data_IF_552008290599
#
_entry.id   IF_552008290599
#
_cell.length_a   1.000
_cell.length_b   1.000
_cell.length_c   1.000
_cell.angle_alpha   90.00
_cell.angle_beta   90.00
_cell.angle_gamma   90.00
#
_symmetry.space_group_name_H-M   'P 1'
#
loop_
_entity.id
_entity.type
_entity.pdbx_description
1 polymer ?
#
# COMPACT_ATOMS: atom_id res chain seq x y z
N UNK A 1 -4.76 2.17 -24.41
CA UNK A 1 -4.25 3.04 -24.60
C UNK A 1 -3.56 3.80 -23.66
N UNK A 2 -2.68 4.76 -23.64
CA UNK A 2 -1.93 4.99 -22.65
C UNK A 2 -2.24 5.83 -21.40
N UNK A 3 -3.55 6.81 -22.01
CA UNK A 3 -4.13 7.34 -20.95
C UNK A 3 -4.76 6.59 -19.81
N UNK A 4 -5.60 5.39 -20.59
CA UNK A 4 -6.22 4.48 -19.83
C UNK A 4 -5.20 3.41 -18.87
N UNK A 5 -4.22 2.96 -18.82
CA UNK A 5 -3.07 2.49 -18.27
C UNK A 5 -3.12 3.59 -17.16
N UNK A 6 -2.84 5.02 -17.64
CA UNK A 6 -2.41 6.05 -16.58
C UNK A 6 -3.21 5.59 -15.22
N UNK A 7 -4.60 5.53 -15.71
CA UNK A 7 -5.91 6.11 -14.67
C UNK A 7 -5.70 4.94 -14.11
N UNK A 8 -5.85 3.64 -14.92
CA UNK A 8 -5.97 2.80 -13.58
C UNK A 8 -4.51 2.03 -13.24
N UNK A 9 -3.26 2.82 -13.54
CA UNK A 9 -2.02 3.54 -12.26
C UNK A 9 -2.82 3.91 -11.15
N UNK A 10 -2.89 5.08 -11.43
CA UNK A 10 -3.82 6.02 -10.23
C UNK A 10 -4.57 5.46 -9.36
N UNK A 11 -5.87 4.71 -10.04
CA UNK A 11 -6.85 4.15 -9.24
C UNK A 11 -6.50 2.84 -8.43
N UNK A 12 -5.88 2.43 -8.95
CA UNK A 12 -5.71 0.92 -8.38
C UNK A 12 -4.26 0.66 -7.93
N UNK A 13 -3.45 2.01 -7.39
CA UNK A 13 -2.42 2.53 -6.95
C UNK A 13 -2.62 2.95 -5.89
N UNK A 14 -4.26 3.42 -5.44
CA UNK A 14 -4.10 4.11 -4.09
C UNK A 14 -4.84 3.23 -3.25
N UNK A 15 -5.10 3.30 -2.10
CA UNK A 15 -5.18 2.71 -1.14
C UNK A 15 -5.81 3.58 -0.04
N UNK A 16 -7.29 3.41 0.63
CA UNK A 16 -7.71 3.89 2.06
C UNK A 16 -7.61 2.92 3.12
N UNK A 17 -6.88 4.03 4.28
CA UNK A 17 -6.17 3.42 5.36
C UNK A 17 -7.34 3.67 6.45
N UNK A 18 -7.29 3.02 7.32
CA UNK A 18 -8.27 3.91 8.61
C UNK A 18 -7.51 2.92 9.37
N UNK A 19 -7.27 3.90 10.71
CA UNK A 19 -6.73 3.44 12.01
C UNK A 19 -7.71 3.88 13.02
N UNK A 20 -7.68 3.26 13.88
CA UNK A 20 -8.66 2.95 14.65
C UNK A 20 -8.43 2.91 16.11
N UNK A 21 -8.68 3.27 17.41
CA UNK A 21 -8.98 2.76 18.55
C UNK A 21 -9.72 2.73 19.53
N UNK A 22 -10.47 2.79 20.70
CA UNK A 22 -11.29 2.63 21.76
C UNK A 22 -11.87 4.00 21.58
N UNK A 23 -10.91 4.96 21.50
CA UNK A 23 -11.76 6.55 21.68
C UNK A 23 -11.43 7.24 20.05
N UNK A 24 -10.45 6.97 19.33
CA UNK A 24 -10.21 7.86 18.36
C UNK A 24 -10.31 7.29 16.71
N UNK A 25 -10.54 7.85 15.78
CA UNK A 25 -9.93 7.31 14.50
C UNK A 25 -9.33 8.14 13.63
N UNK A 26 -8.57 7.67 12.64
CA UNK A 26 -7.92 8.68 11.73
C UNK A 26 -8.45 7.70 10.21
N UNK A 27 -8.14 8.63 9.01
CA UNK A 27 -8.36 8.25 8.11
C UNK A 27 -7.79 8.98 7.16
N UNK A 28 -6.95 8.10 5.88
CA UNK A 28 -6.11 8.77 4.97
C UNK A 28 -5.93 7.88 3.30
N UNK A 29 -5.28 8.27 2.84
CA UNK A 29 -5.17 7.74 1.50
C UNK A 29 -3.63 7.10 1.48
N UNK A 30 -3.29 6.12 1.17
CA UNK A 30 -1.86 6.15 0.47
C UNK A 30 -1.65 5.40 -0.87
N UNK A 31 -0.43 4.91 -1.38
CA UNK A 31 -0.04 4.77 -2.50
C UNK A 31 0.50 3.78 -2.40
N UNK A 32 0.29 2.48 -3.61
CA UNK A 32 1.07 1.38 -3.47
C UNK A 32 2.72 1.58 -4.43
N UNK A 33 3.34 1.87 -3.63
CA UNK A 33 5.22 1.38 -4.33
C UNK A 33 5.80 0.77 -4.19
N UNK A 34 6.51 0.15 -5.46
CA UNK A 34 7.57 -1.03 -5.66
C UNK A 34 8.91 -0.93 -5.81
N UNK A 35 9.81 -1.14 -5.11
CA UNK A 35 10.87 -0.74 -5.25
C UNK A 35 11.82 -2.22 -5.74
N UNK A 36 12.46 -1.81 -7.26
CA UNK A 36 12.91 -3.01 -7.52
C UNK A 36 14.21 -3.32 -7.11
N UNK A 37 15.06 -4.11 -6.98
CA UNK A 37 16.71 -4.09 -6.80
C UNK A 37 17.18 -4.97 -7.61
N UNK A 38 18.58 -4.95 -7.31
CA UNK A 38 19.99 -5.21 -8.69
C UNK A 38 19.38 -7.16 -8.89
N UNK A 39 19.37 -7.58 -7.35
CA UNK A 39 19.16 -8.85 -7.51
C UNK A 39 17.72 -9.60 -7.71
N UNK A 40 17.43 -8.88 -8.28
CA UNK A 40 14.96 -9.12 -8.77
C UNK A 40 14.53 -9.32 -7.98
N UNK A 41 15.25 -8.84 -6.40
CA UNK A 41 14.02 -8.86 -5.48
C UNK A 41 13.23 -7.53 -5.06
N UNK A 42 11.85 -7.73 -4.99
CA UNK A 42 11.08 -6.63 -5.48
C UNK A 42 10.59 -6.56 -3.93
N UNK A 43 10.44 -4.93 -3.18
CA UNK A 43 9.70 -4.50 -1.87
C UNK A 43 8.63 -3.83 -2.31
N UNK A 44 7.19 -4.52 -1.65
CA UNK A 44 5.92 -3.39 -2.17
C UNK A 44 5.90 -2.92 -0.53
N UNK A 45 5.45 -1.25 -0.97
CA UNK A 45 5.37 -0.63 0.33
C UNK A 45 4.03 0.64 0.04
N UNK A 46 3.42 0.94 1.52
CA UNK A 46 2.54 1.86 1.31
C UNK A 46 3.01 2.90 1.48
N UNK A 47 2.93 4.37 0.66
CA UNK A 47 3.56 5.79 1.02
C UNK A 47 2.18 6.44 1.95
N UNK A 48 2.30 7.00 2.56
CA UNK A 48 1.19 7.69 2.97
C UNK A 48 2.06 8.41 3.94
N UNK A 49 1.05 9.30 4.88
CA UNK A 49 1.75 10.53 5.91
C UNK A 49 1.64 9.59 7.21
N UNK A 50 2.51 10.46 7.94
CA UNK A 50 2.85 9.65 9.34
C UNK A 50 1.51 10.57 9.98
N UNK A 51 0.65 11.77 10.00
CA UNK A 51 -0.32 12.20 10.86
C UNK A 51 -1.55 10.85 10.61
N UNK A 52 -1.45 10.06 9.59
CA UNK A 52 -2.54 9.18 9.72
C UNK A 52 -2.28 8.03 10.06
N UNK A 53 -1.35 7.43 10.56
CA UNK A 53 -0.43 6.33 11.38
C UNK A 53 0.04 6.54 12.54
N UNK A 54 0.27 7.83 12.95
CA UNK A 54 0.87 8.09 14.30
C UNK A 54 -0.07 8.13 15.70
N UNK A 55 0.50 7.04 16.16
CA UNK A 55 -0.25 6.55 17.38
C UNK A 55 -1.30 5.61 17.66
N UNK A 56 -1.25 4.75 16.36
CA UNK A 56 -2.18 3.63 16.21
C UNK A 56 -1.39 2.18 15.74
N UNK A 57 -2.16 1.17 16.90
CA UNK A 57 -1.22 -0.37 16.86
C UNK A 57 -1.95 -0.85 15.54
N UNK A 58 -2.96 -0.56 14.53
CA UNK A 58 -3.20 -1.80 13.91
C UNK A 58 -4.06 -0.39 12.53
N UNK A 59 -4.46 -0.68 11.50
CA UNK A 59 -4.91 0.25 10.16
C UNK A 59 -5.71 -1.12 9.43
N UNK A 60 -6.85 -0.58 9.24
CA UNK A 60 -7.80 -1.32 7.98
C UNK A 60 -7.10 -0.61 6.66
N UNK A 61 -6.96 -1.85 5.51
CA UNK A 61 -6.63 -1.37 4.26
C UNK A 61 -7.32 -1.62 3.57
N UNK A 62 -8.18 -1.18 2.55
CA UNK A 62 -9.40 -1.80 1.89
C UNK A 62 -8.66 -1.75 0.07
N UNK A 63 -9.03 -2.68 -0.52
CA UNK A 63 -8.45 -3.16 -2.07
C UNK A 63 -9.89 -3.11 -2.54
N UNK A 64 -9.89 -3.40 -3.80
CA UNK A 64 -10.10 -4.19 -4.88
C UNK A 64 -10.19 -5.75 -4.80
N UNK A 65 -10.89 -6.26 -5.03
CA UNK A 65 -10.82 -8.15 -5.06
C UNK A 65 -10.73 -8.23 -6.72
N UNK A 66 -10.74 -9.26 -6.79
CA UNK A 66 -10.26 -10.08 -8.15
C UNK A 66 -11.62 -10.54 -8.98
N UNK A 67 -12.26 -10.21 -10.10
CA UNK A 67 -13.19 -11.09 -10.12
C UNK A 67 -12.49 -12.46 -11.14
N UNK A 68 -13.72 -13.19 -11.98
CA UNK A 68 -13.17 -14.37 -11.98
C UNK A 68 -12.14 -14.56 -13.64
N UNK A 69 -12.15 -13.49 -14.03
CA UNK A 69 -11.67 -12.85 -15.24
C UNK A 69 -10.03 -12.76 -15.14
N UNK A 70 -10.10 -12.26 -13.43
CA UNK A 70 -8.73 -11.75 -13.33
C UNK A 70 -8.44 -10.18 -13.14
N UNK A 71 -9.92 -9.57 -13.44
CA UNK A 71 -9.74 -8.24 -13.08
C UNK A 71 -10.08 -7.30 -12.05
N UNK A 72 -9.90 -6.30 -11.76
CA UNK A 72 -10.52 -5.77 -10.52
C UNK A 72 -12.22 -5.83 -10.12
N UNK A 73 -12.62 -5.85 -9.43
CA UNK A 73 -13.85 -6.05 -8.95
C UNK A 73 -14.19 -4.99 -8.10
N UNK A 74 -14.76 -4.07 -8.57
CA UNK A 74 -15.02 -2.72 -7.59
C UNK A 74 -15.89 -3.22 -6.62
N UNK A 75 -16.57 -3.96 -6.77
CA UNK A 75 -18.08 -4.58 -5.72
C UNK A 75 -18.00 -5.60 -4.68
N UNK A 76 -16.55 -6.12 -5.19
CA UNK A 76 -16.39 -6.79 -3.71
C UNK A 76 -14.79 -6.83 -3.35
N UNK A 77 -14.51 -5.65 -2.56
CA UNK A 77 -13.52 -4.96 -1.64
C UNK A 77 -13.30 -6.01 -0.87
N UNK A 78 -11.84 -6.15 -0.41
CA UNK A 78 -11.32 -7.32 0.76
C UNK A 78 -10.28 -5.71 1.52
N UNK A 79 -11.05 -5.76 2.91
CA UNK A 79 -10.31 -5.19 3.76
C UNK A 79 -9.10 -6.01 4.69
N UNK A 80 -8.40 -5.60 4.69
CA UNK A 80 -6.63 -6.37 5.36
C UNK A 80 -6.47 -5.63 6.84
N UNK A 81 -6.83 -6.10 7.66
CA UNK A 81 -6.07 -5.68 8.44
C UNK A 81 -4.78 -6.03 8.88
N UNK A 82 -3.70 -4.62 8.83
CA UNK A 82 -2.62 -4.85 9.31
C UNK A 82 -2.16 -4.24 10.95
N UNK A 83 -1.76 -5.25 11.92
CA UNK A 83 -0.84 -5.47 12.76
C UNK A 83 0.13 -4.86 12.97
N UNK A 84 0.68 -4.67 14.21
CA UNK A 84 2.45 -4.08 14.83
C UNK A 84 2.38 -3.11 13.76
N UNK A 85 1.64 -1.66 13.17
CA UNK A 85 1.32 -0.74 12.81
C UNK A 85 2.80 -0.07 13.15
N UNK A 86 3.21 0.48 14.08
CA UNK A 86 4.33 0.91 14.24
C UNK A 86 5.90 0.45 14.14
N UNK A 87 5.69 -0.68 13.74
CA UNK A 87 6.90 -1.58 13.69
C UNK A 87 7.30 -1.95 12.19
N UNK A 88 5.72 -1.63 11.23
CA UNK A 88 5.82 -1.21 10.43
C UNK A 88 6.76 -0.48 9.22
N UNK A 89 6.47 0.51 10.35
CA UNK A 89 6.42 2.31 9.74
C UNK A 89 7.80 2.14 9.61
N UNK A 90 8.33 3.06 8.14
CA UNK A 90 9.71 3.97 8.17
C UNK A 90 9.18 5.16 7.98
N UNK A 91 9.50 6.42 8.94
CA UNK A 91 9.20 7.44 8.51
C UNK A 91 10.42 8.03 8.02
N UNK A 92 10.01 9.44 7.02
CA UNK A 92 10.99 10.08 6.17
C UNK A 92 12.24 10.54 7.41
N UNK A 93 13.53 10.84 7.24
CA UNK A 93 14.07 10.90 8.38
C UNK A 93 14.29 12.49 8.63
N UNK A 94 13.81 13.67 8.04
CA UNK A 94 13.41 15.05 8.01
C UNK A 94 11.59 15.31 8.83
N UNK A 95 11.98 15.12 10.05
CA UNK A 95 10.67 15.21 10.57
C UNK A 95 9.84 16.18 10.12
N UNK A 96 10.17 17.21 9.66
CA UNK A 96 9.34 18.13 9.05
C UNK A 96 9.11 17.55 7.84
N UNK A 97 8.82 16.23 7.32
CA UNK A 97 8.28 16.17 6.15
C UNK A 97 7.16 14.86 6.66
N UNK A 98 6.12 14.96 6.51
CA UNK A 98 5.00 13.81 6.67
C UNK A 98 4.63 13.17 6.04
N UNK A 99 5.85 12.29 5.79
CA UNK A 99 5.62 11.19 4.50
C UNK A 99 6.10 9.83 5.75
N UNK A 100 5.58 8.63 5.31
CA UNK A 100 6.19 7.58 6.03
C UNK A 100 6.04 6.45 4.90
N UNK A 101 6.71 5.24 5.00
CA UNK A 101 6.69 3.72 4.42
C UNK A 101 5.99 2.64 5.30
N UNK A 102 4.84 2.01 4.99
CA UNK A 102 4.35 1.03 5.62
C UNK A 102 4.47 -0.45 4.96
N UNK A 103 4.88 -1.45 5.40
CA UNK A 103 5.63 -2.68 4.91
C UNK A 103 4.09 -3.54 5.22
N UNK A 104 3.44 -4.09 4.08
CA UNK A 104 2.48 -4.64 4.34
C UNK A 104 2.15 -6.24 3.44
N UNK A 105 3.37 -6.73 2.36
CA UNK A 105 3.86 -7.60 1.93
C UNK A 105 3.42 -9.07 2.77
N UNK A 106 3.98 -9.10 3.93
CA UNK A 106 3.64 -10.23 4.45
C UNK A 106 1.89 -10.32 4.70
N UNK A 107 0.95 -9.26 5.06
CA UNK A 107 -0.39 -9.42 5.14
C UNK A 107 -1.04 -9.45 3.70
N UNK A 108 -0.94 -9.18 2.87
CA UNK A 108 -1.37 -9.16 1.74
C UNK A 108 -1.07 -10.81 1.49
N UNK A 109 -0.02 -11.55 1.30
CA UNK A 109 0.45 -12.83 1.20
C UNK A 109 -0.17 -13.64 2.11
N UNK A 110 -0.62 -13.22 2.91
CA UNK A 110 -1.60 -14.15 4.38
C UNK A 110 -2.93 -14.17 3.53
N UNK A 111 -3.34 -13.14 3.29
CA UNK A 111 -4.58 -12.91 2.61
C UNK A 111 -5.19 -13.52 1.01
N UNK A 112 -4.04 -13.58 0.41
CA UNK A 112 -4.03 -14.41 -0.89
C UNK A 112 -3.94 -15.87 -0.33
N UNK A 113 -2.99 -16.55 0.68
CA UNK A 113 -3.04 -17.74 0.73
C UNK A 113 -3.83 -18.24 1.39
N UNK A 114 -5.40 -17.39 1.81
CA UNK A 114 -6.53 -17.28 2.66
C UNK A 114 -7.45 -17.65 1.12
N UNK A 115 -7.40 -17.49 0.30
CA UNK A 115 -7.95 -17.47 -0.68
C UNK A 115 -8.88 -16.22 -0.96
N UNK A 116 -8.37 -15.04 -0.54
CA UNK A 116 -8.83 -13.51 -0.64
C UNK A 116 -7.84 -13.19 -1.57
N UNK A 117 -8.33 -12.82 -2.71
CA UNK A 117 -7.03 -12.28 -3.83
C UNK A 117 -7.36 -10.46 -4.07
N UNK A 118 -6.10 -9.90 -4.31
CA UNK A 118 -6.66 -8.16 -3.94
C UNK A 118 -6.13 -7.89 -5.59
N UNK A 119 -6.49 -6.77 -6.37
CA UNK A 119 -6.15 -6.03 -7.08
C UNK A 119 -5.32 -4.96 -7.39
N UNK A 120 -4.32 -4.85 -6.76
CA UNK A 120 -3.44 -3.28 -6.85
C UNK A 120 -2.35 -3.02 -7.76
N UNK A 121 -2.07 -1.94 -8.34
CA UNK A 121 -1.20 -1.69 -8.79
C UNK A 121 -0.15 -1.03 -7.68
N UNK A 122 1.25 -1.18 -8.20
CA UNK A 122 2.55 -0.27 -7.35
C UNK A 122 2.82 1.12 -8.87
N UNK A 123 3.18 2.05 -8.05
CA UNK A 123 4.31 2.42 -8.79
C UNK A 123 5.70 2.10 -8.39
N UNK A 124 6.17 1.83 -9.50
CA UNK A 124 7.51 1.22 -9.78
C UNK A 124 8.54 2.16 -9.94
N UNK A 125 9.91 1.45 -9.12
CA UNK A 125 11.31 1.99 -8.95
C UNK A 125 11.96 1.40 -9.18
N UNK A 126 13.10 1.74 -10.09
CA UNK A 126 14.41 0.54 -10.15
C UNK A 126 15.44 1.16 -9.78
N UNK A 127 16.17 0.42 -9.12
CA UNK A 127 17.76 1.20 -8.84
C UNK A 127 18.41 1.29 -9.58
N UNK A 128 17.94 0.61 -10.79
CA UNK A 128 19.18 0.57 -11.88
C UNK A 128 19.03 1.36 -12.75
N UNK A 129 17.69 2.51 -12.64
CA UNK A 129 17.22 3.67 -13.49
C UNK A 129 17.89 4.59 -12.56
N UNK A 130 17.88 5.14 -11.66
CA UNK A 130 18.67 6.05 -10.98
C UNK A 130 19.48 6.72 -11.17
N UNK A 131 19.48 7.88 -11.47
CA UNK A 131 20.46 8.39 -11.91
C UNK A 131 21.58 8.25 -11.29
N UNK A 132 23.43 7.74 -11.55
CA UNK A 132 24.12 7.64 -11.10
C UNK A 132 25.41 8.72 -11.54
N UNK A 133 25.37 9.78 -10.65
CA UNK A 133 26.56 10.94 -11.00
C UNK A 133 27.45 10.61 -10.45
#
# INVERSE_FOLDING_TARGET
>A
MIKDQIADQLVYSTVRIVCRDKTTLSRGTGFFMRQHFPDKTNINAIVTNNHVVDGYDYAEITLAGIDENGMPDDKNHVTITINDLQKRRISHPDKNIDVCLLFVNDKIEEYEKAGKSVYYKAVGTEMTELPTN
#
